data_IF_062410864799
#
_entry.id   IF_062410864799
#
_cell.length_a   1.000
_cell.length_b   1.000
_cell.length_c   1.000
_cell.angle_alpha   90.00
_cell.angle_beta   90.00
_cell.angle_gamma   90.00
#
_symmetry.space_group_name_H-M   'P 1'
#
loop_
_entity.id
_entity.type
_entity.pdbx_description
1 polymer ?
#
# COMPACT_ATOMS: atom_id res chain seq x y z
N UNK A 1 -10.22 11.56 14.50
CA UNK A 1 -10.66 10.59 13.89
C UNK A 1 -10.05 11.11 12.52
N UNK A 2 -10.43 10.02 11.06
CA UNK A 2 -9.87 9.84 9.71
C UNK A 2 -10.42 11.26 9.38
N UNK A 3 -11.80 11.78 9.70
CA UNK A 3 -12.77 12.58 8.95
C UNK A 3 -12.11 13.70 9.46
N UNK A 4 -11.86 13.77 10.30
CA UNK A 4 -10.82 15.44 10.88
C UNK A 4 -10.04 15.90 9.74
N UNK A 5 -8.89 14.40 9.11
CA UNK A 5 -8.14 14.26 8.08
C UNK A 5 -8.29 15.07 6.48
N UNK A 6 -9.64 15.20 6.07
CA UNK A 6 -10.31 15.06 5.14
C UNK A 6 -9.69 16.82 4.44
N UNK A 7 -9.77 18.05 5.32
CA UNK A 7 -9.25 19.27 4.61
C UNK A 7 -7.77 18.86 4.12
N UNK A 8 -7.00 18.26 4.68
CA UNK A 8 -5.72 18.15 4.46
C UNK A 8 -5.45 17.18 3.42
N UNK A 9 -6.22 15.80 3.46
CA UNK A 9 -5.85 14.82 1.97
C UNK A 9 -6.55 15.92 0.83
N UNK A 10 -7.22 16.91 0.81
CA UNK A 10 -7.96 17.64 -0.35
C UNK A 10 -7.05 18.07 -0.65
N UNK A 11 -6.23 19.38 0.40
CA UNK A 11 -4.96 20.27 -0.23
C UNK A 11 -4.12 19.13 -0.59
N UNK A 12 -3.68 18.02 -0.26
CA UNK A 12 -2.65 16.95 -0.96
C UNK A 12 -2.99 16.78 -2.51
N UNK A 13 -4.51 16.27 -2.58
CA UNK A 13 -5.16 15.99 -3.87
C UNK A 13 -4.89 16.99 -4.91
N UNK A 14 -4.99 18.63 -4.20
CA UNK A 14 -5.29 19.60 -5.16
C UNK A 14 -3.58 19.92 -5.67
N UNK A 15 -2.57 19.98 -4.73
CA UNK A 15 -1.56 20.10 -4.96
C UNK A 15 -0.27 19.22 -5.14
N UNK A 16 -1.16 17.85 -5.90
CA UNK A 16 -0.66 16.83 -6.34
C UNK A 16 -0.86 15.71 -7.60
N UNK A 17 -2.30 16.31 -8.00
CA UNK A 17 -3.19 15.44 -8.75
C UNK A 17 -1.73 14.59 -9.72
N UNK A 18 -1.36 15.51 -10.33
CA UNK A 18 -0.74 14.71 -11.31
C UNK A 18 0.31 13.41 -10.67
N UNK A 19 0.42 13.26 -9.65
CA UNK A 19 1.29 11.93 -8.89
C UNK A 19 0.34 10.93 -7.97
N UNK A 20 -0.67 11.89 -7.06
CA UNK A 20 -1.51 11.07 -6.77
C UNK A 20 -2.96 9.78 -7.68
N UNK A 21 -2.30 8.83 -7.60
CA UNK A 21 -3.60 8.15 -8.55
C UNK A 21 -4.59 7.50 -7.37
N UNK A 22 -6.07 8.08 -7.65
CA UNK A 22 -7.24 7.83 -7.32
C UNK A 22 -7.79 6.23 -7.27
N UNK A 23 -8.19 5.52 -6.35
CA UNK A 23 -9.16 4.43 -7.05
C UNK A 23 -10.64 4.95 -7.71
N UNK A 24 -10.59 3.89 -8.94
CA UNK A 24 -12.04 3.99 -9.12
C UNK A 24 -13.09 3.35 -8.98
N UNK A 25 -12.92 2.41 -8.14
CA UNK A 25 -13.77 1.49 -7.93
C UNK A 25 -13.70 0.85 -6.23
N UNK A 26 -14.14 0.42 -5.76
CA UNK A 26 -14.26 -0.97 -4.30
C UNK A 26 -15.12 -2.00 -4.65
N UNK A 27 -14.60 -2.89 -3.71
CA UNK A 27 -15.47 -4.40 -3.61
C UNK A 27 -16.12 -3.64 -2.00
N UNK A 28 -17.39 -4.19 -2.11
CA UNK A 28 -18.01 -4.10 -0.87
C UNK A 28 -18.85 -5.52 -0.26
N UNK A 29 -19.02 -5.64 0.70
CA UNK A 29 -19.40 -6.93 1.66
C UNK A 29 -20.99 -6.53 1.46
N UNK A 30 -21.71 -8.30 0.38
CA UNK A 30 -23.35 -8.06 -0.10
C UNK A 30 -23.46 -9.33 0.85
N UNK A 31 -23.30 -9.31 2.54
CA UNK A 31 -23.93 -10.44 3.28
C UNK A 31 -23.07 -11.42 3.01
N UNK A 32 -21.86 -11.56 2.84
CA UNK A 32 -20.77 -12.65 2.50
C UNK A 32 -20.17 -12.37 1.52
N UNK A 33 -20.87 -11.91 0.25
CA UNK A 33 -20.69 -11.81 -1.13
C UNK A 33 -19.97 -10.42 -1.57
N UNK A 34 -18.73 -10.77 -2.33
CA UNK A 34 -18.12 -9.26 -3.20
C UNK A 34 -18.90 -9.17 -3.73
N UNK A 35 -19.42 -7.75 -3.54
CA UNK A 35 -19.65 -7.12 -4.91
C UNK A 35 -19.15 -5.49 -5.21
N UNK A 36 -18.55 -5.74 -6.34
CA UNK A 36 -17.63 -4.44 -6.82
C UNK A 36 -18.45 -3.41 -7.53
N UNK A 37 -18.41 -2.63 -6.67
CA UNK A 37 -19.00 -0.87 -7.01
C UNK A 37 -18.04 0.47 -7.50
N UNK A 38 -18.63 1.19 -8.46
CA UNK A 38 -17.62 2.63 -8.85
C UNK A 38 -17.91 3.04 -7.77
N UNK A 39 -16.89 4.35 -7.75
CA UNK A 39 -16.90 5.14 -6.50
C UNK A 39 -17.87 6.30 -6.86
N UNK A 40 -18.36 6.61 -8.06
CA UNK A 40 -19.65 7.62 -8.25
C UNK A 40 -21.23 6.89 -7.36
N UNK A 41 -21.10 5.88 -7.16
CA UNK A 41 -22.15 4.95 -6.41
C UNK A 41 -22.22 4.67 -4.87
N UNK A 42 -20.81 5.65 -4.20
CA UNK A 42 -20.91 5.81 -2.88
C UNK A 42 -21.29 6.80 -2.27
N UNK A 43 -22.30 6.90 -1.28
CA UNK A 43 -21.88 5.94 -0.01
C UNK A 43 -23.06 4.58 -0.34
N UNK A 44 -21.92 3.77 0.15
CA UNK A 44 -23.36 2.39 0.03
C UNK A 44 -23.23 2.08 1.56
N UNK A 45 -24.34 1.55 1.77
CA UNK A 45 -24.53 0.70 3.46
C UNK A 45 -24.21 -0.26 3.84
N UNK A 46 -23.37 -0.97 2.78
CA UNK A 46 -22.06 -1.87 3.26
C UNK A 46 -20.72 -1.70 3.02
N UNK A 47 -20.01 -1.97 3.57
CA UNK A 47 -18.51 -2.26 4.04
C UNK A 47 -18.15 -2.11 2.82
N UNK A 48 -16.76 -1.60 2.97
CA UNK A 48 -16.00 -1.72 1.73
C UNK A 48 -14.95 -2.05 2.98
N UNK A 49 -14.16 -3.39 1.74
CA UNK A 49 -13.60 -4.17 2.24
C UNK A 49 -12.12 -4.76 0.81
N UNK A 50 -12.44 -4.14 -0.08
CA UNK A 50 -11.03 -4.67 -1.08
C UNK A 50 -11.11 -3.39 -2.04
N UNK A 51 -10.50 -2.95 -2.81
CA UNK A 51 -10.37 -2.23 -4.33
C UNK A 51 -11.05 -3.39 -5.06
N UNK A 52 -11.38 -2.31 -5.93
CA UNK A 52 -12.40 -3.07 -7.00
C UNK A 52 -11.28 -3.62 -8.37
N UNK A 53 -11.43 -4.17 -9.52
CA UNK A 53 -11.14 -4.60 -10.41
C UNK A 53 -10.19 -3.73 -11.02
N UNK A 54 -10.88 -2.45 -11.35
CA UNK A 54 -10.70 -1.40 -12.39
C UNK A 54 -9.55 -0.92 -12.05
N UNK A 55 -9.49 -0.52 -10.56
CA UNK A 55 -8.65 -0.18 -9.64
C UNK A 55 -7.22 -0.87 -9.62
N UNK A 56 -7.07 -2.18 -9.72
CA UNK A 56 -6.60 -3.66 -9.38
C UNK A 56 -5.67 -3.68 -10.73
N UNK A 57 -6.45 -2.90 -12.30
CA UNK A 57 -5.86 -3.39 -13.26
C UNK A 57 -4.73 -2.28 -13.46
N UNK A 58 -5.43 -1.09 -12.46
CA UNK A 58 -4.36 0.08 -13.52
C UNK A 58 -3.39 0.62 -12.52
N UNK A 59 -3.46 0.20 -10.87
CA UNK A 59 -2.19 0.27 -10.23
C UNK A 59 -1.55 -1.37 -10.35
N UNK A 60 -1.74 -2.31 -11.46
CA UNK A 60 -1.09 -3.18 -11.86
C UNK A 60 0.02 -2.96 -13.24
N UNK A 61 -0.60 -1.97 -13.84
CA UNK A 61 0.29 -1.38 -15.17
C UNK A 61 1.15 -0.35 -14.62
N UNK A 62 0.69 0.05 -13.77
CA UNK A 62 1.88 1.68 -12.97
C UNK A 62 2.65 0.95 -12.03
N UNK A 63 2.49 -0.05 -11.72
CA UNK A 63 3.98 -0.84 -10.91
C UNK A 63 5.00 -1.90 -11.75
N UNK A 64 4.05 -2.51 -13.05
CA UNK A 64 4.56 -2.68 -14.34
C UNK A 64 5.67 -2.31 -14.83
N UNK A 65 5.67 -0.47 -15.10
CA UNK A 65 6.49 0.28 -15.30
C UNK A 65 7.20 0.82 -14.60
N UNK A 66 7.30 0.66 -13.48
CA UNK A 66 7.83 1.45 -12.50
C UNK A 66 9.49 0.68 -12.73
N UNK A 67 10.58 1.55 -12.08
CA UNK A 67 11.82 1.01 -11.72
C UNK A 67 12.33 0.28 -10.41
N UNK A 68 11.53 1.26 -9.41
CA UNK A 68 11.66 1.49 -8.29
C UNK A 68 10.08 0.99 -7.48
N UNK A 69 9.91 0.39 -6.39
CA UNK A 69 8.87 0.38 -5.93
C UNK A 69 8.65 0.22 -4.33
N UNK A 70 7.91 1.41 -3.50
CA UNK A 70 7.62 0.97 -1.91
C UNK A 70 6.43 0.47 -1.79
N UNK A 71 6.33 -0.60 -0.97
CA UNK A 71 4.83 -1.03 -0.67
C UNK A 71 5.08 -1.30 0.37
N UNK A 72 3.80 -0.53 0.96
CA UNK A 72 3.31 -0.20 2.31
C UNK A 72 1.94 -0.34 2.42
N UNK A 73 0.98 -1.44 3.37
CA UNK A 73 -0.18 -2.30 3.77
C UNK A 73 -0.89 -2.70 2.75
N UNK A 74 -1.71 -3.10 3.16
CA UNK A 74 -2.51 -4.12 2.23
C UNK A 74 -3.73 -3.32 1.33
N UNK A 75 -4.30 -3.25 0.55
CA UNK A 75 -5.47 -3.02 -0.11
C UNK A 75 -6.78 -3.12 0.37
N UNK A 76 -7.08 -3.75 0.89
CA UNK A 76 -8.33 -4.58 1.47
C UNK A 76 -7.76 -5.14 2.85
N UNK A 77 -8.86 -6.20 3.22
CA UNK A 77 -9.35 -6.99 4.23
C UNK A 77 -9.00 -8.60 3.91
N UNK A 78 -7.43 -8.74 3.93
CA UNK A 78 -6.96 -9.81 2.86
C UNK A 78 -7.11 -11.04 3.64
N UNK A 79 -7.40 -10.91 4.86
CA UNK A 79 -7.70 -12.58 6.07
C UNK A 79 -8.83 -12.57 5.59
N UNK A 80 -9.76 -11.98 4.65
CA UNK A 80 -10.72 -12.81 4.21
C UNK A 80 -10.97 -13.13 2.83
N UNK A 81 -10.63 -14.46 2.47
CA UNK A 81 -10.43 -15.07 1.36
C UNK A 81 -11.43 -14.39 -0.59
N UNK A 82 -12.46 -13.69 -0.48
CA UNK A 82 -13.24 -13.10 -0.95
C UNK A 82 -12.88 -11.75 -1.01
N UNK A 83 -12.30 -10.68 -0.31
CA UNK A 83 -11.41 -9.49 -0.20
C UNK A 83 -10.06 -10.00 -0.35
N UNK A 84 -9.08 -10.64 -0.51
CA UNK A 84 -7.74 -10.81 -0.82
C UNK A 84 -7.41 -10.55 -2.11
N UNK A 85 -7.93 -10.28 -2.73
CA UNK A 85 -7.84 -10.40 -4.30
C UNK A 85 -6.85 -8.90 -4.82
N UNK A 86 -7.47 -7.61 -4.33
CA UNK A 86 -6.15 -6.25 -4.41
C UNK A 86 -5.69 -6.48 -4.09
N UNK A 87 -4.81 -7.17 -2.59
CA UNK A 87 -3.88 -7.14 -2.20
C UNK A 87 -3.36 -8.33 -2.52
N UNK A 88 -3.19 -9.46 -3.39
CA UNK A 88 -2.50 -10.28 -3.88
C UNK A 88 -2.36 -9.39 -5.22
N UNK A 89 -3.14 -9.16 -5.75
CA UNK A 89 -3.30 -8.71 -7.46
C UNK A 89 -1.55 -8.10 -7.36
N UNK A 90 -1.84 -7.25 -6.14
CA UNK A 90 -0.86 -6.07 -6.34
C UNK A 90 0.35 -6.68 -5.48
N UNK A 91 0.48 -7.16 -4.62
CA UNK A 91 1.96 -8.00 -4.54
C UNK A 91 1.84 -8.60 -5.48
N UNK A 92 1.35 -9.78 -6.28
CA UNK A 92 1.72 -10.24 -7.30
C UNK A 92 2.33 -9.18 -8.57
N UNK A 93 1.88 -8.15 -8.39
CA UNK A 93 2.49 -7.74 -9.52
C UNK A 93 3.95 -6.83 -9.08
N UNK A 94 4.16 -6.52 -7.91
CA UNK A 94 5.34 -6.46 -7.27
C UNK A 94 6.09 -7.41 -7.58
N UNK A 95 5.54 -8.30 -7.47
CA UNK A 95 6.61 -9.67 -7.10
C UNK A 95 6.95 -9.86 -8.35
N UNK A 96 6.29 -9.82 -9.61
CA UNK A 96 6.78 -9.94 -10.86
C UNK A 96 7.09 -8.79 -11.59
N UNK A 97 7.54 -7.56 -11.34
CA UNK A 97 8.01 -6.53 -11.73
C UNK A 97 9.71 -6.58 -11.94
N UNK A 98 10.48 -5.67 -12.60
CA UNK A 98 11.54 -6.17 -13.04
C UNK A 98 12.48 -4.97 -12.04
N UNK A 99 11.46 -4.10 -11.48
CA UNK A 99 11.62 -2.75 -10.27
C UNK A 99 12.79 -3.47 -8.91
N UNK A 100 13.33 -2.58 -8.33
CA UNK A 100 13.74 -2.58 -7.39
C UNK A 100 12.78 -2.88 -6.07
N UNK A 101 12.24 -3.57 -5.88
CA UNK A 101 10.89 -3.55 -5.07
C UNK A 101 11.28 -3.87 -2.94
N UNK A 102 10.82 -2.61 -2.48
CA UNK A 102 10.82 -2.58 -1.01
C UNK A 102 9.16 -2.34 -0.52
N UNK A 103 9.56 -3.64 0.00
CA UNK A 103 8.14 -3.98 0.77
C UNK A 103 8.17 -3.42 2.60
N UNK A 104 7.27 -2.74 3.36
CA UNK A 104 7.42 -2.92 4.42
C UNK A 104 6.10 -2.65 5.39
N UNK A 105 6.04 -3.15 6.30
CA UNK A 105 4.79 -3.07 7.51
C UNK A 105 4.29 -4.18 7.54
N UNK A 106 4.07 -4.76 9.21
CA UNK A 106 3.86 -6.11 9.97
C UNK A 106 2.83 -6.75 8.65
N UNK A 107 1.18 -6.18 8.08
CA UNK A 107 0.10 -6.58 7.58
C UNK A 107 0.79 -6.85 6.03
N UNK A 108 1.42 -6.50 5.41
CA UNK A 108 2.41 -6.24 4.05
C UNK A 108 2.74 -7.54 4.03
N UNK A 109 4.09 -7.93 5.27
CA UNK A 109 5.25 -8.65 5.12
C UNK A 109 4.11 -10.25 5.36
N UNK A 110 3.24 -10.12 6.43
CA UNK A 110 2.03 -11.05 6.29
C UNK A 110 1.06 -11.69 5.17
N UNK A 111 0.75 -10.58 4.56
CA UNK A 111 0.29 -10.90 3.14
C UNK A 111 1.22 -12.01 2.44
N UNK A 112 2.75 -11.24 1.81
CA UNK A 112 3.71 -11.76 1.48
C UNK A 112 3.83 -13.00 1.50
N UNK A 113 3.81 -13.48 2.83
CA UNK A 113 3.94 -14.45 3.39
C UNK A 113 2.94 -15.72 2.81
N UNK A 114 1.62 -15.35 3.24
CA UNK A 114 0.37 -15.84 3.09
C UNK A 114 0.32 -16.52 1.30
N UNK A 115 0.86 -15.16 0.42
CA UNK A 115 0.92 -15.81 -0.68
C UNK A 115 1.86 -16.30 -1.73
N UNK A 116 3.13 -16.68 -0.53
CA UNK A 116 4.25 -17.56 -0.57
C UNK A 116 5.61 -16.24 -2.29
N UNK A 117 5.53 -14.84 -1.84
CA UNK A 117 5.84 -14.06 -3.04
C UNK A 117 6.90 -13.66 -1.76
N UNK A 118 7.26 -13.74 -0.47
CA UNK A 118 8.36 -13.33 -0.04
C UNK A 118 9.56 -13.35 -0.34
N UNK A 119 9.97 -14.14 -1.50
CA UNK A 119 11.16 -14.60 -1.71
C UNK A 119 10.98 -14.16 -3.66
N UNK A 120 10.06 -13.03 -3.50
CA UNK A 120 10.54 -12.56 -5.12
C UNK A 120 10.55 -10.72 -5.35
N UNK A 121 10.79 -10.28 -3.80
CA UNK A 121 10.92 -9.08 -3.52
C UNK A 121 12.45 -8.71 -3.34
N UNK A 122 12.71 -7.64 -3.40
CA UNK A 122 14.27 -7.09 -3.49
C UNK A 122 14.68 -6.83 -2.12
N UNK A 123 14.20 -6.40 -0.99
CA UNK A 123 13.96 -6.29 0.16
C UNK A 123 12.65 -6.16 1.25
N UNK A 124 12.89 -6.95 2.61
CA UNK A 124 11.84 -6.50 2.92
C UNK A 124 12.01 -5.95 4.08
N UNK A 125 10.99 -4.40 4.82
CA UNK A 125 11.59 -4.30 5.92
C UNK A 125 10.77 -4.83 7.44
N UNK A 126 11.51 -5.21 8.48
CA UNK A 126 10.58 -5.59 9.06
C UNK A 126 10.28 -4.26 10.21
N UNK A 127 10.79 -3.08 9.77
CA UNK A 127 11.19 -1.90 10.29
C UNK A 127 9.63 -0.61 10.15
N UNK A 128 8.47 -1.42 10.27
CA UNK A 128 6.91 -0.66 9.71
C UNK A 128 7.14 1.07 10.01
N UNK A 129 6.92 1.30 11.19
CA UNK A 129 6.79 3.13 11.37
C UNK A 129 8.27 3.34 11.03
N UNK A 130 9.46 2.97 11.66
CA UNK A 130 11.01 3.46 11.82
C UNK A 130 11.28 3.36 9.86
N UNK A 131 10.59 2.53 9.03
CA UNK A 131 11.08 2.56 8.16
C UNK A 131 10.31 3.79 7.26
N UNK A 132 9.02 4.32 7.40
CA UNK A 132 8.47 5.47 6.87
C UNK A 132 8.77 6.30 7.11
N UNK A 133 9.05 6.56 8.60
CA UNK A 133 9.72 7.63 8.69
C UNK A 133 11.32 8.25 8.85
N UNK A 134 11.61 7.15 8.24
CA UNK A 134 13.03 7.09 7.22
C UNK A 134 12.72 7.64 5.95
N UNK A 135 11.87 6.96 5.22
CA UNK A 135 11.74 7.57 4.18
C UNK A 135 11.34 9.29 3.80
N UNK A 136 10.00 9.55 4.79
CA UNK A 136 10.11 11.03 5.39
C UNK A 136 10.62 12.13 5.76
N UNK A 137 12.14 11.51 5.86
CA UNK A 137 13.70 12.13 6.40
C UNK A 137 12.87 12.76 7.71
N UNK A 138 12.39 12.23 8.48
CA UNK A 138 12.62 12.16 10.20
C UNK A 138 14.20 11.89 10.43
N UNK A 139 14.69 12.85 11.30
CA UNK A 139 15.87 12.12 11.66
C UNK A 139 15.50 11.08 12.45
N UNK A 140 16.48 9.74 12.22
CA UNK A 140 15.75 8.79 13.03
C UNK A 140 17.49 8.80 13.85
N UNK A 141 16.46 8.78 15.23
CA UNK A 141 17.45 8.96 16.33
C UNK A 141 18.41 7.85 16.53
N UNK A 142 18.20 6.99 16.30
CA UNK A 142 19.75 5.78 16.41
C UNK A 142 20.75 5.82 14.85
N UNK A 143 20.26 6.30 13.83
CA UNK A 143 21.31 7.09 12.69
C UNK A 143 21.66 8.26 13.31
N UNK A 144 21.40 8.95 14.16
CA UNK A 144 21.92 10.08 14.69
C UNK A 144 23.34 9.77 15.69
N UNK A 145 22.94 8.31 16.76
CA UNK A 145 23.29 8.14 17.34
C UNK A 145 25.34 7.60 16.65
N UNK A 146 24.62 6.74 15.66
CA UNK A 146 25.48 6.05 15.17
C UNK A 146 26.56 6.95 14.43
N UNK A 147 25.99 7.72 13.79
CA UNK A 147 27.09 8.91 13.07
C UNK A 147 28.01 9.77 13.84
N UNK A 148 27.55 10.08 14.99
CA UNK A 148 27.99 11.07 16.19
C UNK A 148 29.12 10.16 17.01
N UNK A 149 28.84 8.58 16.96
CA UNK A 149 30.40 8.01 17.74
C UNK A 149 30.85 7.59 16.76
N UNK A 150 30.48 7.39 15.19
CA UNK A 150 31.75 7.74 13.87
C UNK A 150 32.74 8.71 13.90
N UNK A 151 32.06 9.95 14.20
CA UNK A 151 33.12 11.31 14.25
C UNK A 151 33.52 11.32 15.38
N UNK A 152 33.86 10.51 16.36
CA UNK A 152 34.28 11.00 17.86
C UNK A 152 35.28 9.15 17.56
N UNK A 153 35.21 8.58 17.34
CA UNK A 153 36.26 7.57 16.81
C UNK A 153 37.72 7.57 16.27
#
# INVERSE_FOLDING_TARGET
>A
GLIEKIPEVQKLLDEHDNIIEMIKDVAVDDGGKRLEIPIDKLPSNRPIKDIGSKTIKEYTKILKDANTIVFNGPAGVYEEPQFEIGTHKLLEAVANSKAFSLVGGGHTIAALEKFGLANKVSYISTAGKAFISFLTKEELPGIEALKRAYKHG
#
